data_IF_448529138768
#
_entry.id   IF_448529138768
#
_cell.length_a   1.000
_cell.length_b   1.000
_cell.length_c   1.000
_cell.angle_alpha   90.00
_cell.angle_beta   90.00
_cell.angle_gamma   90.00
#
_symmetry.space_group_name_H-M   'P 1'
#
loop_
_entity.id
_entity.type
_entity.pdbx_description
1 polymer ?
#
# COMPACT_ATOMS: atom_id res chain seq x y z
N UNK A 1 68.91 39.62 -18.54
CA UNK A 1 67.62 39.88 -17.62
C UNK A 1 66.40 39.35 -18.04
N UNK A 2 65.73 38.95 -18.16
CA UNK A 2 64.46 38.36 -17.51
C UNK A 2 63.92 37.09 -15.97
N UNK A 3 62.93 37.99 -15.13
CA UNK A 3 62.63 37.32 -14.18
C UNK A 3 61.28 36.46 -14.73
N UNK A 4 61.37 35.45 -14.71
CA UNK A 4 60.32 34.99 -14.72
C UNK A 4 59.11 34.47 -13.32
N UNK A 5 57.83 35.28 -13.07
CA UNK A 5 57.03 35.10 -11.76
C UNK A 5 56.53 34.07 -11.92
N UNK A 6 56.40 32.86 -11.36
CA UNK A 6 55.58 32.07 -10.83
C UNK A 6 54.81 31.87 -9.98
N UNK A 7 53.07 32.30 -10.56
CA UNK A 7 52.30 32.82 -9.61
C UNK A 7 51.66 30.89 -9.23
N UNK A 8 51.52 30.60 -7.88
CA UNK A 8 51.00 29.47 -7.64
C UNK A 8 49.72 30.17 -7.25
N UNK A 9 48.93 29.20 -7.69
CA UNK A 9 47.31 29.43 -7.31
C UNK A 9 47.09 28.40 -6.32
N UNK A 10 46.79 28.66 -5.27
CA UNK A 10 46.02 27.69 -3.87
C UNK A 10 44.95 28.10 -4.20
N UNK A 11 44.33 26.34 -4.96
CA UNK A 11 42.82 26.28 -4.49
C UNK A 11 42.75 26.21 -3.56
N UNK A 12 42.00 26.49 -2.57
CA UNK A 12 41.06 26.28 -1.33
C UNK A 12 40.07 25.49 -1.92
N UNK A 13 39.73 24.01 -1.88
CA UNK A 13 39.25 23.24 -1.58
C UNK A 13 38.31 23.35 -0.25
N UNK A 14 37.01 24.36 -0.48
CA UNK A 14 36.20 24.70 0.73
C UNK A 14 35.63 23.01 0.90
N UNK A 15 35.76 22.07 1.87
CA UNK A 15 35.19 20.74 1.78
C UNK A 15 34.19 21.33 2.66
N UNK A 16 32.50 21.30 1.82
CA UNK A 16 31.67 21.62 2.69
C UNK A 16 31.32 20.19 3.59
N UNK A 17 31.31 19.95 5.05
CA UNK A 17 30.89 19.00 6.00
C UNK A 17 29.63 18.89 5.91
N UNK A 18 29.51 18.53 5.47
CA UNK A 18 27.08 17.54 5.16
C UNK A 18 27.35 17.25 6.31
N UNK A 19 27.03 18.33 7.47
CA UNK A 19 26.15 17.87 8.87
C UNK A 19 25.21 16.41 8.82
N UNK A 20 24.96 15.51 9.61
CA UNK A 20 24.10 14.39 9.49
C UNK A 20 22.80 15.32 8.91
N UNK A 21 22.06 14.37 8.15
CA UNK A 21 20.67 15.47 7.77
C UNK A 21 19.77 14.97 8.98
N UNK A 22 19.34 15.94 9.47
CA UNK A 22 18.48 16.16 10.91
C UNK A 22 17.32 15.53 10.15
N UNK A 23 16.65 14.39 11.07
CA UNK A 23 15.40 13.92 10.11
C UNK A 23 14.20 15.29 10.55
N UNK A 24 13.82 15.76 9.43
CA UNK A 24 12.45 16.38 9.66
C UNK A 24 11.21 16.12 10.55
N UNK A 25 11.20 16.96 11.62
CA UNK A 25 9.85 17.03 12.56
C UNK A 25 8.70 15.86 11.80
N UNK A 26 8.08 15.13 12.17
CA UNK A 26 7.02 14.60 11.66
C UNK A 26 6.08 15.97 11.18
N UNK A 27 5.99 15.43 9.91
CA UNK A 27 4.49 16.14 9.24
C UNK A 27 3.28 15.73 9.85
N UNK A 28 2.29 16.77 9.93
CA UNK A 28 0.70 15.90 10.16
C UNK A 28 0.21 15.62 9.70
N UNK A 29 -1.09 14.84 9.22
CA UNK A 29 -1.68 14.83 8.07
C UNK A 29 -1.67 15.76 6.94
N UNK A 30 -2.42 17.06 7.54
CA UNK A 30 -2.69 17.97 6.56
C UNK A 30 -1.59 18.64 5.99
N UNK A 31 -0.13 18.68 6.94
CA UNK A 31 1.26 19.12 6.03
C UNK A 31 1.66 17.97 4.93
N UNK A 32 1.29 16.91 5.53
CA UNK A 32 1.65 15.16 4.33
C UNK A 32 0.69 15.58 2.95
N UNK A 33 -0.57 15.97 3.39
CA UNK A 33 -1.36 15.77 2.63
C UNK A 33 -1.47 17.39 1.10
N UNK A 34 -0.76 18.67 2.00
CA UNK A 34 -0.11 19.61 1.28
C UNK A 34 0.93 19.25 0.49
N UNK A 35 2.07 18.55 1.00
CA UNK A 35 2.95 17.81 0.43
C UNK A 35 2.79 17.06 -0.94
N UNK A 36 1.58 16.07 -0.60
CA UNK A 36 1.54 15.11 -1.97
C UNK A 36 0.14 16.35 -2.79
N UNK A 37 0.02 16.78 -2.76
CA UNK A 37 -1.04 17.71 -3.27
C UNK A 37 -2.65 17.01 -3.43
N UNK A 38 -2.74 16.34 -2.29
CA UNK A 38 -3.47 15.59 -2.30
C UNK A 38 -4.92 16.87 -1.35
N UNK A 39 -6.32 16.54 -1.00
CA UNK A 39 -7.24 17.01 -1.06
C UNK A 39 -8.71 15.55 -0.38
N UNK A 40 -8.77 16.09 0.49
CA UNK A 40 -9.97 14.84 1.24
C UNK A 40 -11.58 15.63 0.22
N UNK A 41 -11.50 17.03 0.46
CA UNK A 41 -12.80 17.79 -0.09
C UNK A 41 -12.47 17.71 -1.28
N UNK A 42 -12.08 17.78 -1.99
CA UNK A 42 -11.99 17.85 -3.74
C UNK A 42 -12.07 16.59 -4.41
N UNK A 43 -10.97 15.53 -3.51
CA UNK A 43 -11.13 14.50 -4.13
C UNK A 43 -12.35 13.54 -5.15
N UNK A 44 -12.06 12.94 -5.62
CA UNK A 44 -13.05 12.07 -6.73
C UNK A 44 -12.56 10.88 -6.51
N UNK A 45 -13.62 10.00 -6.10
CA UNK A 45 -13.23 8.71 -6.01
C UNK A 45 -13.87 8.06 -7.61
N UNK A 46 -12.87 7.94 -8.68
CA UNK A 46 -13.25 7.44 -9.86
C UNK A 46 -13.65 5.87 -9.57
N UNK A 47 -14.03 5.09 -10.45
CA UNK A 47 -13.91 4.16 -10.38
C UNK A 47 -13.61 3.84 -12.30
N UNK A 48 -13.18 2.28 -12.21
CA UNK A 48 -12.48 1.56 -13.68
C UNK A 48 -12.99 0.28 -13.38
N UNK A 49 -14.08 -0.09 -14.20
CA UNK A 49 -14.47 -1.68 -14.34
C UNK A 49 -13.06 -2.24 -15.33
N UNK A 50 -13.31 -3.32 -14.58
CA UNK A 50 -12.07 -4.37 -14.85
C UNK A 50 -12.71 -5.61 -15.57
N UNK A 51 -13.40 -6.22 -14.78
CA UNK A 51 -14.45 -6.70 -14.91
C UNK A 51 -15.67 -6.91 -14.50
N UNK A 52 -16.82 -7.65 -14.67
CA UNK A 52 -18.17 -7.87 -14.16
C UNK A 52 -18.07 -8.25 -12.78
N UNK A 53 -18.09 -7.23 -12.08
CA UNK A 53 -18.30 -7.46 -10.59
C UNK A 53 -17.04 -6.71 -9.91
N UNK A 54 -16.10 -6.52 -10.48
CA UNK A 54 -14.88 -6.43 -10.14
C UNK A 54 -14.29 -5.24 -11.15
N UNK A 55 -13.95 -4.26 -10.09
CA UNK A 55 -13.53 -2.85 -10.01
C UNK A 55 -11.77 -2.39 -9.80
N UNK A 56 -11.51 -0.95 -10.05
CA UNK A 56 -10.27 -0.63 -9.21
C UNK A 56 -10.77 1.03 -8.68
N UNK A 57 -11.13 1.41 -7.65
CA UNK A 57 -10.91 2.64 -6.89
C UNK A 57 -9.83 3.74 -6.93
N UNK A 58 -10.45 4.54 -7.98
CA UNK A 58 -8.79 5.69 -7.46
C UNK A 58 -9.16 6.63 -6.62
N UNK A 59 -8.57 7.48 -6.08
CA UNK A 59 -8.68 8.20 -5.01
C UNK A 59 -7.66 9.54 -4.52
N UNK A 60 -7.07 9.14 -3.48
CA UNK A 60 -6.07 9.49 -2.55
C UNK A 60 -5.70 8.55 -1.56
N UNK A 61 -3.64 8.45 -2.11
CA UNK A 61 -3.38 7.38 -1.17
C UNK A 61 -3.36 6.18 -2.64
N UNK A 62 -3.56 5.19 -1.82
CA UNK A 62 -3.60 4.12 -2.08
C UNK A 62 -4.38 3.66 -3.15
N UNK A 63 -4.56 2.71 -3.96
CA UNK A 63 -5.85 2.31 -5.33
C UNK A 63 -6.64 1.17 -4.40
N UNK A 64 -8.02 1.37 -4.58
CA UNK A 64 -9.05 0.14 -3.78
C UNK A 64 -9.12 -0.99 -5.05
N UNK A 65 -8.97 -2.18 -4.49
CA UNK A 65 -9.82 -3.27 -5.96
C UNK A 65 -10.81 -3.52 -5.43
N UNK A 66 -12.03 -3.80 -5.71
CA UNK A 66 -13.05 -4.07 -5.89
C UNK A 66 -13.69 -5.03 -5.97
N UNK A 67 -14.23 -6.18 -5.10
CA UNK A 67 -14.99 -7.11 -5.87
C UNK A 67 -16.40 -7.21 -4.57
N UNK A 68 -17.47 -6.99 -6.06
CA UNK A 68 -18.85 -7.21 -5.81
C UNK A 68 -19.75 -8.31 -6.22
N UNK A 69 -20.32 -8.99 -5.09
CA UNK A 69 -21.10 -9.73 -5.95
C UNK A 69 -22.38 -10.23 -5.15
N UNK A 70 -22.74 -11.74 -5.21
CA UNK A 70 -23.82 -12.54 -4.17
C UNK A 70 -23.30 -12.79 -2.41
N UNK A 71 -22.01 -12.61 -2.08
CA UNK A 71 -21.41 -12.87 -0.89
C UNK A 71 -21.26 -11.39 -0.35
N UNK A 72 -21.46 -10.15 -1.00
CA UNK A 72 -21.11 -9.05 -0.74
C UNK A 72 -20.24 -8.33 -1.12
N UNK A 73 -19.56 -7.07 -0.37
CA UNK A 73 -18.43 -6.12 -1.07
C UNK A 73 -17.24 -6.19 -0.05
N UNK A 74 -16.43 -7.26 -1.15
CA UNK A 74 -14.79 -6.96 -0.54
C UNK A 74 -13.83 -6.16 -1.15
N UNK A 75 -13.23 -5.15 -0.05
CA UNK A 75 -11.93 -4.89 -0.77
C UNK A 75 -10.46 -4.52 -0.64
N UNK A 76 -9.85 -4.63 -1.20
CA UNK A 76 -7.90 -4.34 -1.12
C UNK A 76 -7.56 -2.93 -0.73
N UNK A 77 -7.32 -2.80 0.26
CA UNK A 77 -7.20 -1.46 0.86
C UNK A 77 -8.71 -0.17 0.85
N UNK A 78 -7.75 0.63 1.95
CA UNK A 78 -9.53 1.36 1.99
C UNK A 78 -8.90 3.00 2.16
N UNK A 79 -7.53 3.62 1.68
CA UNK A 79 -7.75 5.10 1.64
C UNK A 79 -7.72 5.89 3.23
N UNK A 80 -8.59 6.51 3.65
CA UNK A 80 -8.48 7.22 4.84
C UNK A 80 -10.43 7.65 5.28
N UNK A 81 -10.54 7.94 6.37
CA UNK A 81 -11.72 7.65 7.13
C UNK A 81 -12.67 8.79 6.37
N UNK A 82 -11.76 9.70 6.03
CA UNK A 82 -12.34 10.87 5.60
C UNK A 82 -13.05 10.82 4.13
N UNK A 83 -12.52 9.96 3.33
CA UNK A 83 -13.15 9.71 2.45
C UNK A 83 -13.85 8.08 1.78
N UNK A 84 -14.12 7.37 3.26
CA UNK A 84 -15.34 6.43 3.15
C UNK A 84 -16.21 6.92 2.86
N UNK A 85 -17.31 7.85 3.05
CA UNK A 85 -18.55 8.71 2.50
C UNK A 85 -18.61 7.85 0.98
N UNK A 86 -17.34 9.07 0.48
CA UNK A 86 -17.54 9.28 -1.06
C UNK A 86 -17.04 7.46 -1.92
N UNK A 87 -16.29 6.71 -1.00
CA UNK A 87 -15.76 5.30 -1.03
C UNK A 87 -17.16 4.72 -1.29
N UNK A 88 -17.90 4.50 -0.39
CA UNK A 88 -19.28 3.54 0.06
C UNK A 88 -20.68 4.42 -1.15
N UNK A 89 -20.86 5.98 -1.00
CA UNK A 89 -21.36 6.11 -2.16
C UNK A 89 -20.86 5.80 -3.55
N UNK A 90 -19.91 5.64 -3.81
CA UNK A 90 -19.48 4.89 -5.61
C UNK A 90 -19.87 3.71 -5.26
N UNK A 91 -19.01 2.45 -3.92
CA UNK A 91 -19.57 1.36 -4.00
C UNK A 91 -21.02 1.29 -4.39
N UNK A 92 -22.10 1.99 -3.78
CA UNK A 92 -23.45 1.29 -4.04
C UNK A 92 -23.99 1.80 -5.62
N UNK A 93 -23.44 2.81 -5.88
CA UNK A 93 -23.72 3.36 -7.58
C UNK A 93 -22.89 2.26 -8.15
N UNK A 94 -21.79 1.47 -8.25
CA UNK A 94 -21.75 0.07 -8.60
C UNK A 94 -22.00 -1.36 -8.36
N UNK A 95 -23.22 -1.11 -7.29
CA UNK A 95 -24.22 -2.18 -7.21
C UNK A 95 -23.91 -3.03 -5.91
N UNK A 96 -22.97 -2.21 -5.14
CA UNK A 96 -22.74 -2.67 -3.66
C UNK A 96 -23.21 -2.41 -2.61
N UNK A 97 -23.51 -2.49 -1.48
CA UNK A 97 -23.90 -2.42 -0.02
C UNK A 97 -22.80 -2.43 1.04
N UNK A 98 -22.57 -1.54 1.52
CA UNK A 98 -21.52 -1.42 2.96
C UNK A 98 -20.07 -2.40 2.13
N UNK A 99 -19.33 -2.24 3.22
CA UNK A 99 -17.96 -3.14 2.69
C UNK A 99 -18.43 -4.40 3.52
N UNK A 100 -17.97 -5.40 3.47
CA UNK A 100 -18.22 -7.06 4.47
C UNK A 100 -16.31 -7.11 4.42
N UNK A 101 -15.46 -7.12 3.91
CA UNK A 101 -14.30 -7.18 4.38
C UNK A 101 -13.56 -6.29 3.30
N UNK A 102 -12.34 -5.72 4.25
CA UNK A 102 -11.43 -4.79 3.90
C UNK A 102 -9.96 -5.54 4.38
N UNK A 103 -9.27 -5.97 3.11
CA UNK A 103 -7.97 -6.66 3.16
C UNK A 103 -7.07 -5.15 3.18
N UNK A 104 -6.49 -5.38 4.42
CA UNK A 104 -5.30 -4.47 3.76
C UNK A 104 -3.63 -5.37 3.46
N UNK A 105 -3.10 -4.57 2.20
CA UNK A 105 -1.92 -5.18 1.73
C UNK A 105 -0.78 -4.66 2.51
N UNK A 106 -0.78 -3.89 3.36
CA UNK A 106 0.38 -3.11 4.46
C UNK A 106 -0.02 -2.14 5.54
N UNK A 107 1.08 -1.69 6.34
CA UNK A 107 0.09 -1.09 7.48
C UNK A 107 0.06 0.63 6.93
N UNK A 108 0.67 0.79 5.87
CA UNK A 108 0.58 2.66 5.62
C UNK A 108 -0.36 3.29 5.81
N UNK A 109 -0.26 4.44 6.47
CA UNK A 109 -1.63 5.57 6.51
C UNK A 109 -2.20 5.13 5.35
N UNK A 110 -1.96 5.42 3.76
CA UNK A 110 -2.93 5.85 2.95
C UNK A 110 -3.40 4.65 1.90
N UNK A 111 -3.25 3.40 3.09
CA UNK A 111 -3.54 1.91 2.49
C UNK A 111 -4.36 1.30 3.78
N UNK A 112 -3.86 1.79 4.79
CA UNK A 112 -5.00 1.41 6.10
C UNK A 112 -5.93 2.27 6.85
N UNK A 113 -5.89 3.65 7.01
CA UNK A 113 -6.45 4.47 7.74
C UNK A 113 -8.12 4.97 7.62
N UNK A 114 -8.57 3.77 6.63
CA UNK A 114 -9.70 3.94 6.11
C UNK A 114 -10.19 2.63 7.34
N UNK A 115 -9.82 1.69 7.97
CA UNK A 115 -10.39 0.87 9.13
C UNK A 115 -10.62 1.66 10.12
N UNK A 116 -10.28 3.43 10.31
CA UNK A 116 -10.58 3.79 11.10
C UNK A 116 -12.22 4.42 11.20
N UNK A 117 -13.07 3.42 9.78
CA UNK A 117 -14.17 4.27 9.98
C UNK A 117 -14.78 2.72 9.64
N UNK A 118 -13.80 1.38 8.59
CA UNK A 118 -14.94 0.59 8.86
C UNK A 118 -15.40 -0.77 9.76
N UNK A 119 -13.91 -0.49 11.01
CA UNK A 119 -13.76 -1.72 11.78
C UNK A 119 -15.17 -1.28 12.55
N UNK A 120 -15.12 0.32 13.25
CA UNK A 120 -16.65 0.24 13.72
C UNK A 120 -17.81 0.18 13.07
N UNK A 121 -17.86 0.34 12.25
CA UNK A 121 -19.42 -0.21 11.21
C UNK A 121 -19.17 -1.68 11.32
N UNK A 122 -18.65 -2.73 11.59
CA UNK A 122 -18.66 -4.13 11.54
C UNK A 122 -18.34 -4.38 10.19
N UNK A 123 -16.70 -3.96 9.80
CA UNK A 123 -16.37 -4.66 8.46
C UNK A 123 -15.64 -5.58 9.05
N UNK A 124 -15.48 -6.85 8.40
CA UNK A 124 -13.87 -7.61 8.65
C UNK A 124 -12.96 -7.32 8.05
N UNK A 125 -11.89 -6.22 8.83
CA UNK A 125 -10.49 -6.49 8.63
C UNK A 125 -9.78 -7.43 8.42
N UNK A 126 -8.83 -7.37 7.68
CA UNK A 126 -8.12 -8.54 7.36
C UNK A 126 -6.46 -8.11 7.25
N UNK A 127 -5.19 -8.88 7.02
CA UNK A 127 -4.28 -8.59 7.21
C UNK A 127 -3.13 -9.60 7.26
N UNK A 128 -2.03 -9.33 6.93
CA UNK A 128 -0.58 -10.28 7.44
C UNK A 128 -0.58 -9.94 8.91
N UNK A 129 -0.01 -10.48 9.33
CA UNK A 129 0.37 -10.90 10.72
C UNK A 129 1.12 -9.77 11.27
N UNK A 130 2.33 -9.47 10.84
CA UNK A 130 3.07 -8.16 10.82
C UNK A 130 2.49 -6.75 10.88
N UNK A 131 1.63 -6.70 9.92
CA UNK A 131 0.83 -5.57 9.26
C UNK A 131 -0.10 -4.96 10.65
N UNK A 132 -0.88 -6.36 10.77
CA UNK A 132 -1.51 -6.10 12.41
C UNK A 132 -0.74 -5.46 13.06
N UNK A 133 0.66 -5.89 13.68
CA UNK A 133 1.14 -5.85 14.85
C UNK A 133 1.68 -4.51 14.86
N UNK A 134 2.34 -3.59 13.63
CA UNK A 134 2.41 -2.96 13.02
C UNK A 134 1.39 -1.56 13.22
N UNK A 135 0.09 -1.76 13.37
CA UNK A 135 -1.07 -0.99 13.49
C UNK A 135 -1.21 -0.85 14.98
N UNK A 136 -0.83 -1.85 15.99
CA UNK A 136 -0.75 -1.41 17.34
C UNK A 136 0.03 -0.25 18.06
N UNK A 137 0.76 -0.14 17.65
CA UNK A 137 1.61 1.31 17.81
C UNK A 137 2.25 2.24 17.00
N UNK A 138 2.32 3.56 17.74
CA UNK A 138 2.92 4.74 16.72
C UNK A 138 4.23 4.39 15.72
N UNK A 139 4.45 4.24 14.73
CA UNK A 139 5.76 4.31 13.70
C UNK A 139 6.09 5.58 13.19
N UNK A 140 7.07 5.46 12.83
CA UNK A 140 7.22 7.00 11.78
C UNK A 140 7.51 6.03 10.33
N UNK A 141 6.83 6.43 9.29
CA UNK A 141 7.06 6.57 8.29
C UNK A 141 8.12 7.23 7.43
N UNK A 142 8.85 7.39 6.94
CA UNK A 142 10.28 7.91 6.19
C UNK A 142 10.20 7.50 4.71
N UNK A 143 9.55 8.50 4.60
CA UNK A 143 9.31 8.65 2.89
C UNK A 143 10.48 9.59 2.38
N UNK A 144 12.00 9.66 2.82
CA UNK A 144 12.52 10.37 2.30
C UNK A 144 12.87 11.57 2.81
N UNK A 145 12.09 12.31 1.94
CA UNK A 145 12.17 13.34 1.91
C UNK A 145 11.05 14.68 2.90
N UNK A 146 10.24 13.54 3.48
CA UNK A 146 9.29 13.66 4.74
C UNK A 146 9.20 12.78 5.85
N UNK A 147 8.86 12.62 6.88
CA UNK A 147 8.14 12.11 7.82
C UNK A 147 6.53 11.84 8.44
N UNK A 148 6.38 10.87 8.16
CA UNK A 148 4.78 11.36 9.12
C UNK A 148 4.62 10.08 10.35
N UNK A 149 4.42 10.64 11.37
CA UNK A 149 4.17 9.54 12.44
C UNK A 149 2.67 8.73 12.67
N UNK A 150 2.38 7.61 12.19
CA UNK A 150 1.20 7.22 12.20
C UNK A 150 1.15 6.78 13.35
N UNK A 151 -0.15 7.40 14.02
CA UNK A 151 -0.43 6.48 15.19
C UNK A 151 -1.10 5.06 15.31
N UNK A 152 -1.43 4.50 16.18
CA UNK A 152 -1.53 3.29 16.81
C UNK A 152 -3.04 3.41 16.63
N UNK A 153 -3.69 2.33 16.02
CA UNK A 153 -4.73 1.87 15.53
C UNK A 153 -5.89 1.42 16.55
N UNK A 154 -6.99 2.33 17.34
CA UNK A 154 -7.98 1.65 17.98
C UNK A 154 -8.27 0.41 17.84
N UNK A 155 -8.63 -0.52 19.32
CA UNK A 155 -8.76 -1.76 19.06
C UNK A 155 -10.30 -2.53 17.84
N UNK A 156 -11.32 -1.92 17.73
CA UNK A 156 -12.17 -1.65 17.20
C UNK A 156 -11.74 -1.49 15.52
N UNK A 157 -10.75 -0.92 14.79
CA UNK A 157 -9.70 -0.91 13.87
C UNK A 157 -8.82 -1.21 13.31
N UNK A 158 -7.98 -2.08 14.52
CA UNK A 158 -7.29 -3.56 13.89
C UNK A 158 -8.49 -4.38 13.26
N UNK A 159 -7.05 -5.14 12.27
CA UNK A 159 -7.45 -6.64 11.75
C UNK A 159 -7.67 -7.67 12.35
N UNK A 160 -8.70 -8.18 12.37
CA UNK A 160 -9.29 -9.06 13.63
C UNK A 160 -9.17 -10.67 12.92
N UNK A 161 -8.82 -10.71 11.33
CA UNK A 161 -8.50 -11.76 10.77
C UNK A 161 -7.04 -11.54 10.26
N UNK A 162 -6.41 -12.27 10.69
CA UNK A 162 -4.64 -12.50 10.07
C UNK A 162 -4.69 -13.94 9.59
N UNK A 163 -3.01 -13.75 9.12
CA UNK A 163 -2.54 -14.93 8.24
C UNK A 163 -0.85 -14.51 8.11
N UNK A 164 -0.37 -15.43 8.52
CA UNK A 164 1.03 -15.71 7.96
C UNK A 164 1.42 -15.51 7.02
N UNK A 165 1.40 -16.58 6.42
CA UNK A 165 2.55 -16.67 4.99
C UNK A 165 1.08 -16.38 3.98
N UNK A 166 0.26 -17.62 4.00
CA UNK A 166 -0.98 -17.58 2.83
C UNK A 166 -2.54 -17.75 3.50
N UNK A 167 -3.19 -16.93 2.64
CA UNK A 167 -4.42 -17.18 2.71
C UNK A 167 -5.90 -17.15 1.71
N UNK A 168 -6.67 -17.67 1.43
CA UNK A 168 -7.62 -17.51 0.40
C UNK A 168 -8.94 -17.31 0.64
N UNK A 169 -9.53 -16.66 0.06
CA UNK A 169 -11.12 -16.02 0.38
C UNK A 169 -11.65 -16.90 -1.47
N UNK A 170 -12.71 -17.70 -0.74
CA UNK A 170 -14.11 -17.91 -1.75
C UNK A 170 -15.08 -16.98 -1.78
N UNK A 171 -15.21 -16.04 -2.32
CA UNK A 171 -16.05 -15.00 -2.70
C UNK A 171 -16.19 -14.55 -3.83
N UNK A 172 -17.50 -14.22 -3.95
CA UNK A 172 -17.99 -13.25 -5.05
C UNK A 172 -18.18 -14.35 -6.75
N UNK A 173 -18.18 -16.20 -6.03
CA UNK A 173 -17.88 -16.70 -7.25
C UNK A 173 -15.94 -16.95 -7.81
N UNK A 174 -15.47 -16.59 -6.89
CA UNK A 174 -13.29 -16.37 -7.08
C UNK A 174 -12.99 -17.20 -6.20
N UNK A 175 -11.81 -17.11 -6.33
CA UNK A 175 -11.05 -17.71 -5.56
C UNK A 175 -9.54 -16.70 -5.58
N UNK A 176 -9.27 -15.90 -4.36
CA UNK A 176 -8.50 -15.09 -3.92
C UNK A 176 -7.47 -15.43 -3.02
N UNK A 177 -6.29 -14.82 -3.71
CA UNK A 177 -5.32 -15.39 -2.47
C UNK A 177 -4.64 -14.59 -2.39
N UNK A 178 -4.20 -14.04 -0.82
CA UNK A 178 -3.64 -13.67 -0.29
C UNK A 178 -2.01 -13.95 0.30
N UNK A 179 -1.37 -13.69 -0.53
CA UNK A 179 0.12 -14.27 -0.30
C UNK A 179 1.82 -13.29 0.20
N UNK A 180 1.96 -13.78 1.64
CA UNK A 180 3.34 -12.75 2.09
C UNK A 180 4.46 -13.90 1.59
N UNK A 181 5.72 -13.53 0.86
CA UNK A 181 6.67 -14.26 0.62
C UNK A 181 7.59 -13.92 1.49
N UNK A 182 7.63 -12.76 2.12
CA UNK A 182 8.33 -11.85 3.17
C UNK A 182 8.54 -10.50 3.37
N UNK A 183 8.93 -10.04 4.12
CA UNK A 183 9.27 -8.57 4.22
C UNK A 183 9.60 -7.94 3.36
N UNK A 184 8.74 -7.05 2.07
CA UNK A 184 9.40 -6.27 0.93
C UNK A 184 9.82 -4.78 1.11
N UNK A 185 8.33 -4.61 0.68
CA UNK A 185 8.15 -2.48 0.83
C UNK A 185 8.10 -2.36 2.86
N UNK A 186 7.56 -3.12 3.49
CA UNK A 186 7.23 -3.25 4.82
C UNK A 186 7.88 -4.34 5.53
N UNK A 187 7.32 -5.30 6.52
CA UNK A 187 7.55 -6.27 7.37
C UNK A 187 6.07 -7.22 6.80
N UNK A 188 4.90 -6.98 6.85
CA UNK A 188 3.70 -7.14 6.35
C UNK A 188 3.37 -7.33 4.83
N UNK A 189 3.95 -6.95 4.13
CA UNK A 189 2.98 -6.77 2.72
C UNK A 189 2.62 -8.07 2.04
N UNK A 190 1.52 -7.72 1.01
CA UNK A 190 0.53 -8.91 1.11
C UNK A 190 0.03 -8.83 -0.58
N UNK A 191 0.19 -9.73 -1.40
CA UNK A 191 0.04 -9.39 -3.08
C UNK A 191 -1.74 -10.11 -2.58
N UNK A 192 -2.47 -9.47 -3.22
CA UNK A 192 -3.93 -10.04 -3.15
C UNK A 192 -4.22 -10.47 -4.51
N UNK A 193 -4.29 -12.18 -4.70
CA UNK A 193 -3.79 -12.53 -6.65
C UNK A 193 -5.82 -13.27 -6.39
N UNK A 194 -6.46 -12.62 -7.57
CA UNK A 194 -7.39 -13.14 -8.46
C UNK A 194 -7.83 -13.57 -9.39
N UNK A 195 -7.92 -14.91 -8.90
CA UNK A 195 -7.27 -15.85 -9.73
C UNK A 195 -8.16 -16.01 -10.58
N UNK A 196 -9.79 -15.66 -10.96
CA UNK A 196 -10.90 -16.09 -12.05
C UNK A 196 -10.51 -15.09 -13.56
N UNK A 197 -9.80 -13.69 -12.33
CA UNK A 197 -9.84 -12.58 -12.85
C UNK A 197 -8.21 -12.21 -13.57
N UNK A 198 -7.47 -13.06 -13.57
CA UNK A 198 -6.09 -13.12 -13.54
C UNK A 198 -5.37 -11.44 -13.48
N UNK A 199 -5.80 -11.55 -12.33
CA UNK A 199 -5.06 -9.95 -11.56
C UNK A 199 -4.56 -10.06 -10.59
N UNK A 200 -4.05 -8.93 -10.02
CA UNK A 200 -3.20 -8.95 -8.56
C UNK A 200 -3.16 -7.36 -8.33
N UNK A 201 -3.10 -7.12 -6.56
CA UNK A 201 -2.99 -5.96 -6.04
C UNK A 201 -1.81 -6.31 -5.52
N UNK A 202 -0.69 -5.29 -5.74
CA UNK A 202 0.85 -5.48 -5.08
C UNK A 202 0.76 -4.68 -3.95
N UNK A 203 0.14 -3.75 -2.89
CA UNK A 203 -0.06 -2.25 -2.50
C UNK A 203 1.19 -1.88 -3.02
N UNK A 204 2.23 -1.89 -2.41
CA UNK A 204 3.30 -0.97 -2.71
C UNK A 204 4.38 -1.16 -3.19
N UNK A 205 4.46 -2.63 -3.19
CA UNK A 205 5.68 -3.45 -3.66
C UNK A 205 6.04 -3.05 -4.83
N UNK A 206 4.64 -2.61 -5.66
CA UNK A 206 5.20 -2.33 -7.11
C UNK A 206 4.32 -1.21 -7.36
N UNK A 207 4.93 0.05 -7.38
CA UNK A 207 4.25 0.92 -8.97
C UNK A 207 5.22 0.99 -10.29
N UNK A 208 3.65 1.69 -10.59
CA UNK A 208 4.44 2.17 -12.31
C UNK A 208 4.82 3.62 -12.79
N UNK A 209 4.74 4.36 -11.13
CA UNK A 209 5.15 5.60 -11.43
C UNK A 209 6.72 6.04 -11.28
N UNK A 210 6.74 5.31 -10.87
CA UNK A 210 8.27 5.91 -10.49
C UNK A 210 9.07 4.24 -9.40
N UNK A 211 9.95 4.86 -8.94
CA UNK A 211 11.07 3.84 -8.47
C UNK A 211 10.41 3.74 -6.79
N UNK A 212 9.64 2.42 -6.56
CA UNK A 212 8.90 2.02 -5.10
C UNK A 212 9.56 2.69 -4.13
N UNK A 213 8.82 3.18 -3.25
CA UNK A 213 8.90 2.97 -1.79
C UNK A 213 9.30 2.42 -1.53
N UNK A 214 10.55 2.20 -0.02
CA UNK A 214 11.12 0.88 0.51
C UNK A 214 11.08 1.73 1.92
N UNK A 215 10.41 0.73 3.23
CA UNK A 215 10.39 1.39 4.59
C UNK A 215 11.05 0.62 5.16
N UNK A 216 12.92 1.36 4.43
CA UNK A 216 14.03 0.60 5.10
C UNK A 216 13.47 0.53 6.48
N UNK A 217 13.37 1.37 7.45
CA UNK A 217 13.06 2.21 8.88
C UNK A 217 12.02 0.81 9.50
N UNK A 218 10.64 0.35 8.80
CA UNK A 218 10.04 -0.79 9.11
C UNK A 218 10.07 -1.76 8.16
N UNK A 219 11.18 -2.50 7.88
CA UNK A 219 11.63 -3.55 7.35
C UNK A 219 11.96 -3.84 6.04
N UNK A 220 11.25 -3.06 5.39
CA UNK A 220 11.60 -3.09 3.38
C UNK A 220 13.23 -3.28 3.03
N UNK A 221 13.21 -3.93 1.97
CA UNK A 221 14.51 -3.72 1.40
C UNK A 221 14.60 -4.25 -0.21
N UNK A 222 15.43 -3.62 -0.90
CA UNK A 222 15.60 -3.65 -2.13
C UNK A 222 15.29 -5.33 -3.29
N UNK A 223 16.26 -6.20 -1.70
CA UNK A 223 16.27 -7.65 -2.46
C UNK A 223 14.72 -7.94 -1.96
N UNK A 224 14.33 -7.77 -0.55
CA UNK A 224 12.76 -8.06 -0.25
C UNK A 224 11.95 -7.91 -1.91
N UNK A 225 11.70 -6.69 -1.91
CA UNK A 225 10.86 -6.52 -2.83
C UNK A 225 11.45 -7.01 -4.39
N UNK A 226 12.78 -7.04 -5.13
CA UNK A 226 12.63 -8.34 -5.90
C UNK A 226 12.75 -9.61 -5.70
N UNK A 227 12.43 -10.50 -4.35
CA UNK A 227 11.88 -11.85 -3.99
C UNK A 227 10.95 -11.49 -4.23
N UNK A 228 10.20 -10.50 -3.49
CA UNK A 228 8.70 -10.66 -3.65
C UNK A 228 7.79 -10.61 -4.63
N UNK A 229 8.43 -10.10 -5.44
CA UNK A 229 7.64 -9.86 -7.29
C UNK A 229 8.21 -11.02 -7.81
N UNK A 230 9.42 -11.50 -7.57
CA UNK A 230 9.71 -12.79 -8.53
C UNK A 230 8.98 -14.23 -8.11
N UNK A 231 8.30 -14.19 -6.96
CA UNK A 231 7.65 -15.23 -6.18
C UNK A 231 6.37 -14.85 -6.68
N UNK A 232 5.97 -13.64 -6.82
CA UNK A 232 4.16 -13.44 -7.23
C UNK A 232 4.15 -13.68 -8.88
N UNK A 233 5.30 -13.50 -9.21
CA UNK A 233 5.20 -13.86 -11.03
C UNK A 233 5.15 -15.16 -10.93
N UNK A 234 5.94 -15.69 -10.36
CA UNK A 234 5.90 -17.16 -10.37
C UNK A 234 4.82 -17.82 -9.99
N UNK A 235 4.04 -17.62 -9.51
CA UNK A 235 2.68 -17.81 -9.00
C UNK A 235 1.60 -17.11 -9.91
N UNK A 236 1.48 -16.39 -10.67
CA UNK A 236 0.90 -15.76 -11.38
C UNK A 236 1.29 -16.70 -13.13
N UNK A 237 2.27 -16.78 -12.97
CA UNK A 237 2.52 -18.55 -14.06
C UNK A 237 2.07 -19.24 -14.08
N UNK A 238 2.35 -19.98 -12.49
CA UNK A 238 1.05 -20.99 -12.67
C UNK A 238 0.14 -21.41 -13.02
N UNK A 239 -0.39 -20.06 -12.78
CA UNK A 239 -1.86 -20.14 -13.34
C UNK A 239 -2.28 -19.97 -14.65
N UNK A 240 -1.06 -18.89 -15.61
CA UNK A 240 -1.45 -19.12 -16.71
C UNK A 240 -0.93 -20.56 -17.96
N UNK A 241 0.38 -21.44 -16.62
CA UNK A 241 0.90 -22.53 -17.72
C UNK A 241 -0.07 -23.94 -17.31
N UNK A 242 -1.16 -23.70 -16.15
CA UNK A 242 -2.18 -24.81 -15.95
C UNK A 242 -2.35 -26.16 -16.77
N UNK A 243 -1.44 -27.19 -17.56
CA UNK A 243 -1.49 -27.49 -18.59
C UNK A 243 -2.96 -27.98 -18.64
N UNK A 244 -3.49 -27.77 -19.55
CA UNK A 244 -4.48 -28.47 -20.44
C UNK A 244 -4.30 -29.81 -20.40
N UNK A 245 -4.34 -31.15 -19.70
CA UNK A 245 -4.76 -32.24 -19.98
C UNK A 245 -5.53 -32.60 -18.77
N UNK A 246 -7.37 -32.52 -19.20
CA UNK A 246 -8.18 -33.53 -20.31
C UNK A 246 -8.78 -34.37 -19.58
N UNK A 247 -10.32 -34.74 -19.66
CA UNK A 247 -10.72 -34.70 -20.73
C UNK A 247 -11.93 -33.81 -21.36
#
# INVERSE_FOLDING_TARGET
>A
MFKRLTTFVLAILLGSIAGPARAHDPMTLPQLMEAFGWSFETAEIKAERIADGFYVLFGVGGNIAVSIGANGVLIVDDQFPQLMPKIESKLEELGGKGVDFAINTHWHFDHAEGNLALGPAGTWLVSQANSREMMRSPHLVNLVTMTYQQQAYPDDALPVITFDDTMQFHFNGEEIDLVHVGPAHTTGDTAVIFRGRNAVHLGDVYNNAGYPFIDVDNGGSLDGVIAFCSAVLAELMRTASSPWHGP
#
